data_IF_991907899335
#
_entry.id   IF_991907899335
#
_cell.length_a   1.000
_cell.length_b   1.000
_cell.length_c   1.000
_cell.angle_alpha   90.00
_cell.angle_beta   90.00
_cell.angle_gamma   90.00
#
_symmetry.space_group_name_H-M   'P 1'
#
loop_
_entity.id
_entity.type
_entity.pdbx_description
1 polymer ?
#
# COMPACT_ATOMS: atom_id res chain seq x y z
N UNK A 1 -1.60 4.27 -5.68
CA UNK A 1 -2.44 4.92 -6.53
C UNK A 1 -3.29 4.40 -7.61
N UNK A 2 -4.61 4.52 -6.72
CA UNK A 2 -5.96 3.64 -7.52
C UNK A 2 -6.22 4.85 -8.27
N UNK A 3 -7.56 5.69 -7.65
CA UNK A 3 -8.54 6.57 -8.96
C UNK A 3 -7.75 7.69 -8.89
N UNK A 4 -6.35 7.97 -8.42
CA UNK A 4 -6.18 9.00 -8.32
C UNK A 4 -6.93 10.33 -7.59
N UNK A 5 -6.68 10.73 -6.54
CA UNK A 5 -7.22 12.01 -5.46
C UNK A 5 -8.72 10.64 -4.92
N UNK A 6 -8.81 10.06 -4.61
CA UNK A 6 -9.55 9.05 -3.95
C UNK A 6 -11.22 9.59 -3.89
N UNK A 7 -10.75 10.93 -2.59
CA UNK A 7 -11.87 11.70 -2.00
C UNK A 7 -12.27 12.92 -3.24
N UNK A 8 -11.47 12.95 -4.41
CA UNK A 8 -12.20 13.55 -4.85
C UNK A 8 -13.81 13.96 -5.62
N UNK A 9 -13.93 15.29 -6.07
CA UNK A 9 -15.59 15.53 -6.28
C UNK A 9 -16.53 14.51 -5.08
N UNK A 10 -16.00 14.84 -3.81
CA UNK A 10 -16.95 14.03 -2.22
C UNK A 10 -16.92 12.56 -2.79
N UNK A 11 -15.84 11.97 -3.48
CA UNK A 11 -15.70 10.52 -3.50
C UNK A 11 -16.41 9.79 -5.26
N UNK A 12 -16.64 10.62 -5.83
CA UNK A 12 -17.29 10.23 -7.19
C UNK A 12 -16.34 10.41 -8.09
N UNK A 13 -14.98 10.32 -7.85
CA UNK A 13 -14.07 10.21 -8.75
C UNK A 13 -13.69 8.63 -8.56
N UNK A 14 -13.49 8.02 -7.21
CA UNK A 14 -13.54 6.83 -6.94
C UNK A 14 -14.85 6.04 -7.63
N UNK A 15 -16.08 6.27 -7.45
CA UNK A 15 -17.44 5.74 -7.91
C UNK A 15 -17.23 5.27 -9.14
N UNK A 16 -16.92 6.59 -10.17
CA UNK A 16 -16.70 6.44 -11.41
C UNK A 16 -15.71 5.28 -12.26
N UNK A 17 -14.75 5.36 -11.12
CA UNK A 17 -13.61 4.48 -11.75
C UNK A 17 -13.75 2.98 -11.42
N UNK A 18 -14.44 2.95 -10.02
CA UNK A 18 -14.72 1.50 -9.88
C UNK A 18 -15.83 0.88 -10.55
N UNK A 19 -17.01 2.27 -10.71
CA UNK A 19 -17.77 1.80 -11.96
C UNK A 19 -17.65 1.10 -13.26
N UNK A 20 -16.57 1.71 -13.85
CA UNK A 20 -16.02 1.12 -14.78
C UNK A 20 -14.69 -0.31 -14.34
N UNK A 21 -14.31 -0.55 -13.60
CA UNK A 21 -13.33 -1.60 -13.01
C UNK A 21 -14.88 -2.88 -12.50
N UNK A 22 -15.81 -2.90 -12.23
CA UNK A 22 -16.86 -3.25 -11.70
C UNK A 22 -16.75 -4.80 -12.49
N UNK A 23 -16.83 -4.92 -14.13
CA UNK A 23 -17.07 -5.95 -14.80
C UNK A 23 -15.64 -7.57 -14.24
N UNK A 24 -14.58 -6.55 -14.22
CA UNK A 24 -13.64 -7.46 -13.73
C UNK A 24 -13.68 -7.55 -12.29
N UNK A 25 -13.59 -6.16 -11.00
CA UNK A 25 -13.12 -6.44 -9.57
C UNK A 25 -14.19 -7.42 -8.90
N UNK A 26 -15.44 -7.56 -9.68
CA UNK A 26 -16.65 -8.17 -9.05
C UNK A 26 -16.45 -9.57 -9.10
N UNK A 27 -15.41 -10.12 -9.58
CA UNK A 27 -14.98 -11.48 -10.14
C UNK A 27 -13.71 -12.06 -9.34
N UNK A 28 -12.63 -11.36 -9.28
CA UNK A 28 -11.38 -11.74 -8.67
C UNK A 28 -11.54 -10.40 -7.20
N UNK A 29 -10.32 -11.23 -6.87
CA UNK A 29 -9.72 -11.00 -5.40
C UNK A 29 -8.86 -9.36 -5.90
N UNK A 30 -9.23 -8.25 -5.59
CA UNK A 30 -8.38 -7.05 -5.79
C UNK A 30 -7.89 -6.66 -4.45
N UNK A 31 -6.66 -7.44 -3.85
CA UNK A 31 -5.51 -6.98 -2.91
C UNK A 31 -5.00 -5.38 -3.54
N UNK A 32 -4.85 -4.55 -2.48
CA UNK A 32 -4.30 -2.91 -2.73
C UNK A 32 -3.15 -2.94 -2.23
N UNK A 33 -2.72 -1.72 -1.80
CA UNK A 33 -1.72 -1.39 -1.31
C UNK A 33 -1.77 0.97 -1.35
N UNK A 34 -2.02 1.41 -0.23
CA UNK A 34 -1.97 2.57 -0.73
C UNK A 34 -0.97 3.49 -1.01
N UNK A 35 -1.40 4.24 -2.23
CA UNK A 35 0.07 5.66 -2.57
C UNK A 35 -0.37 6.86 -1.63
N UNK A 36 0.45 7.70 -2.02
CA UNK A 36 0.16 9.37 -2.21
C UNK A 36 -0.80 9.78 -2.29
N UNK A 37 -1.70 9.16 -3.66
CA UNK A 37 -3.00 9.77 -3.77
C UNK A 37 -4.08 9.05 -3.09
N UNK A 38 -3.67 7.97 -2.50
CA UNK A 38 -5.03 7.25 -1.42
C UNK A 38 -4.66 8.18 0.46
N UNK A 39 -3.67 9.18 0.20
CA UNK A 39 -3.35 9.24 1.90
C UNK A 39 -2.89 10.84 1.22
N UNK A 40 -3.51 11.81 0.33
CA UNK A 40 -3.20 12.70 0.61
C UNK A 40 -3.31 13.89 1.63
N UNK A 41 -2.42 14.49 2.65
CA UNK A 41 -3.03 14.92 3.53
C UNK A 41 -2.91 16.53 3.61
N UNK A 42 -2.54 17.25 2.15
CA UNK A 42 -2.54 18.90 2.43
C UNK A 42 -4.19 19.08 1.69
N UNK A 43 -4.49 18.16 0.96
CA UNK A 43 -5.61 18.67 0.04
C UNK A 43 -6.88 17.65 0.49
N UNK A 44 -7.05 16.59 1.20
CA UNK A 44 -7.76 15.01 1.14
C UNK A 44 -8.60 14.56 2.34
N UNK A 45 -8.60 13.59 2.41
CA UNK A 45 -9.92 13.23 3.30
C UNK A 45 -8.74 12.48 4.22
N UNK A 46 -7.90 12.28 4.45
CA UNK A 46 -6.35 11.40 5.17
C UNK A 46 -6.79 9.83 5.01
N UNK A 47 -7.43 9.58 3.94
CA UNK A 47 -7.51 8.21 3.57
C UNK A 47 -8.37 7.79 3.96
N UNK A 48 -10.20 8.42 4.43
CA UNK A 48 -11.19 7.91 4.46
C UNK A 48 -11.05 7.30 3.40
N UNK A 49 -11.68 7.59 2.29
CA UNK A 49 -12.41 7.12 0.80
C UNK A 49 -11.38 5.95 1.09
N UNK A 50 -10.77 5.56 0.80
CA UNK A 50 -9.56 4.16 0.73
C UNK A 50 -9.73 3.60 1.60
N UNK A 51 -10.08 3.42 2.82
CA UNK A 51 -10.19 2.85 4.31
C UNK A 51 -11.69 2.01 4.00
N UNK A 52 -12.41 3.28 3.69
CA UNK A 52 -14.19 3.02 3.85
C UNK A 52 -14.12 2.01 2.45
N UNK A 53 -13.90 1.99 1.53
CA UNK A 53 -14.21 1.55 -0.11
C UNK A 53 -13.51 -0.30 -0.01
N UNK A 54 -12.32 -0.58 0.87
CA UNK A 54 -11.68 -1.39 0.89
C UNK A 54 -11.65 -1.84 2.00
N UNK A 55 -12.07 -3.48 2.09
CA UNK A 55 -11.66 -4.63 3.41
C UNK A 55 -10.58 -5.73 2.78
N UNK A 56 -9.31 -5.25 3.55
CA UNK A 56 -8.29 -5.80 3.38
C UNK A 56 -8.23 -7.12 4.37
N UNK A 57 -7.73 -8.63 4.49
CA UNK A 57 -7.97 -9.61 5.21
C UNK A 57 -7.76 -9.52 6.40
N UNK A 58 -6.76 -8.58 7.41
CA UNK A 58 -6.30 -8.48 8.62
C UNK A 58 -7.25 -7.17 9.25
N UNK A 59 -8.40 -6.46 8.23
CA UNK A 59 -8.73 -5.16 8.89
C UNK A 59 -8.01 -3.78 8.72
N UNK A 60 -7.00 -4.05 8.80
CA UNK A 60 -6.07 -3.14 8.25
C UNK A 60 -5.44 -2.43 6.80
N UNK A 61 -5.96 -2.08 6.12
CA UNK A 61 -5.94 -1.83 4.95
C UNK A 61 -4.23 -0.94 4.69
N UNK A 62 -3.26 -0.39 5.72
CA UNK A 62 -1.97 0.14 5.67
C UNK A 62 -1.18 -1.05 5.33
N UNK A 63 -1.06 -1.92 5.93
CA UNK A 63 -0.02 -3.17 5.79
C UNK A 63 -1.38 -4.25 6.44
N UNK A 64 -0.96 -5.40 5.26
CA UNK A 64 -1.17 -6.37 6.28
C UNK A 64 -0.53 -7.88 5.33
N UNK A 65 -0.95 -8.89 5.49
CA UNK A 65 -0.44 -9.97 4.55
C UNK A 65 -1.92 -11.30 3.98
N UNK A 66 -1.18 -12.18 3.23
CA UNK A 66 -1.83 -13.00 2.71
C UNK A 66 -1.07 -14.07 1.80
N UNK A 67 -1.78 -14.97 1.88
CA UNK A 67 -1.38 -16.13 1.16
C UNK A 67 -2.10 -16.77 -0.39
N UNK A 68 -1.25 -16.91 -1.28
CA UNK A 68 -2.01 -17.81 -2.38
C UNK A 68 -0.87 -18.49 -2.60
N UNK A 69 -1.49 -19.95 -2.76
CA UNK A 69 -0.67 -20.97 -2.87
C UNK A 69 0.80 -20.79 -1.68
N UNK A 70 2.30 -21.22 -2.73
CA UNK A 70 2.94 -21.11 -2.50
C UNK A 70 4.01 -19.62 -2.00
N UNK A 71 3.58 -18.71 -2.23
CA UNK A 71 3.52 -16.83 -2.27
C UNK A 71 2.70 -16.58 -1.15
N UNK A 72 3.67 -16.00 0.02
CA UNK A 72 3.20 -14.81 1.10
C UNK A 72 3.24 -13.66 0.71
N UNK A 73 2.26 -13.05 0.48
CA UNK A 73 2.35 -11.40 0.13
C UNK A 73 2.49 -10.66 1.04
N UNK A 74 3.20 -9.49 1.50
CA UNK A 74 3.24 -8.46 2.54
C UNK A 74 3.14 -7.10 1.57
N UNK A 75 2.16 -6.60 2.30
CA UNK A 75 1.22 -5.37 1.81
C UNK A 75 2.07 -4.40 2.56
N UNK A 76 2.80 -3.42 2.61
CA UNK A 76 3.47 -1.81 3.18
C UNK A 76 2.90 -0.78 2.63
N UNK A 77 2.67 0.10 3.54
CA UNK A 77 2.28 1.78 3.37
C UNK A 77 3.59 2.03 3.50
N UNK A 78 3.46 2.25 1.53
CA UNK A 78 4.89 3.65 1.76
C UNK A 78 4.87 4.76 2.35
N UNK A 79 3.49 4.99 2.17
CA UNK A 79 3.23 6.58 2.47
C UNK A 79 3.47 6.44 4.15
N UNK A 80 3.52 5.68 5.20
CA UNK A 80 3.43 5.47 6.21
C UNK A 80 5.18 5.79 6.52
N UNK A 81 5.78 4.74 5.80
CA UNK A 81 7.69 4.63 5.71
C UNK A 81 8.32 6.31 5.22
N UNK A 82 7.62 5.86 4.34
CA UNK A 82 8.33 7.93 3.75
C UNK A 82 7.49 9.39 4.15
N UNK A 83 6.40 9.36 4.42
CA UNK A 83 5.43 10.34 5.11
C UNK A 83 6.15 11.13 6.01
N UNK A 84 6.49 12.21 6.44
CA UNK A 84 6.26 13.08 8.01
C UNK A 84 5.96 12.59 9.37
N UNK A 85 5.16 11.25 9.11
CA UNK A 85 4.59 10.82 10.36
C UNK A 85 5.67 9.95 11.03
N UNK A 86 7.03 9.69 10.90
CA UNK A 86 8.08 9.88 11.98
C UNK A 86 7.81 10.15 13.14
N UNK A 87 7.08 11.66 13.23
CA UNK A 87 6.25 12.02 14.19
C UNK A 87 4.95 11.05 15.27
N UNK A 88 4.51 10.31 14.74
CA UNK A 88 3.10 9.71 14.81
C UNK A 88 3.16 8.31 15.16
N UNK A 89 3.87 7.56 15.56
CA UNK A 89 4.08 6.23 16.10
C UNK A 89 3.28 4.76 15.22
N UNK A 90 2.39 5.39 13.82
CA UNK A 90 1.98 4.21 13.07
C UNK A 90 3.32 3.85 12.41
N UNK A 91 4.59 4.35 11.47
CA UNK A 91 5.39 3.85 10.86
C UNK A 91 6.14 2.59 12.25
N UNK A 92 6.45 3.21 12.99
CA UNK A 92 7.12 2.07 14.25
C UNK A 92 6.12 0.93 14.55
N UNK A 93 4.68 0.91 14.90
CA UNK A 93 4.04 -0.21 14.51
C UNK A 93 3.90 -1.02 13.17
N UNK A 94 3.98 -0.53 12.02
CA UNK A 94 4.26 -1.21 11.12
C UNK A 94 5.59 -2.12 10.88
N UNK A 95 6.60 -1.46 11.47
CA UNK A 95 7.94 -2.03 10.93
C UNK A 95 7.56 -3.13 12.15
N UNK A 96 7.54 -3.15 13.55
CA UNK A 96 7.30 -3.99 14.56
C UNK A 96 6.66 -5.37 13.82
N UNK A 97 5.21 -5.11 13.01
CA UNK A 97 4.11 -6.12 12.36
C UNK A 97 5.11 -6.18 11.74
N UNK A 98 6.36 -5.77 10.69
CA UNK A 98 6.46 -5.87 9.37
C UNK A 98 7.84 -7.48 9.56
N UNK A 99 8.72 -6.82 11.05
CA UNK A 99 9.83 -8.12 11.17
C UNK A 99 8.99 -9.21 11.97
N UNK A 100 7.88 -8.92 12.87
CA UNK A 100 7.07 -10.41 13.28
C UNK A 100 6.89 -11.43 11.99
N UNK A 101 6.36 -10.54 11.24
CA UNK A 101 5.25 -11.58 9.71
C UNK A 101 6.53 -11.94 9.06
N UNK A 102 7.95 -11.13 8.94
CA UNK A 102 9.02 -12.08 8.41
C UNK A 102 9.46 -13.19 8.76
N UNK A 103 9.64 -12.54 10.25
CA UNK A 103 10.25 -13.95 11.06
C UNK A 103 9.55 -14.83 10.91
N UNK A 104 7.96 -14.73 11.00
CA UNK A 104 7.02 -16.01 11.04
C UNK A 104 7.36 -16.90 9.48
N UNK A 105 7.34 -16.03 8.26
CA UNK A 105 7.07 -16.33 7.00
C UNK A 105 8.46 -16.94 6.75
N UNK A 106 9.76 -16.94 7.20
CA UNK A 106 10.56 -17.47 7.46
C UNK A 106 11.09 -18.94 7.82
N UNK A 107 10.55 -18.77 9.18
CA UNK A 107 10.33 -20.13 9.73
C UNK A 107 9.52 -20.95 8.56
N UNK A 108 8.77 -20.34 7.56
CA UNK A 108 7.48 -21.51 7.01
C UNK A 108 7.94 -21.49 5.49
N UNK A 109 9.45 -21.16 5.13
CA UNK A 109 9.86 -21.22 3.99
C UNK A 109 9.39 -22.31 3.09
N UNK A 110 9.71 -23.81 3.90
CA UNK A 110 9.01 -25.03 3.05
C UNK A 110 7.82 -24.90 2.54
N UNK A 111 6.92 -24.38 2.92
CA UNK A 111 5.46 -24.18 2.83
C UNK A 111 5.55 -23.13 1.78
N UNK A 112 5.88 -21.84 1.85
CA UNK A 112 6.04 -20.69 1.25
C UNK A 112 7.15 -20.19 0.91
N UNK A 113 8.26 -20.93 -0.13
CA UNK A 113 8.93 -20.61 -0.41
C UNK A 113 9.65 -19.14 -1.22
N UNK A 114 8.21 -18.44 -1.59
CA UNK A 114 8.38 -17.30 -1.95
C UNK A 114 7.76 -15.80 -1.19
N UNK A 115 8.29 -14.98 -0.90
CA UNK A 115 7.88 -13.39 -0.25
C UNK A 115 8.02 -12.84 -0.54
N UNK A 116 6.91 -12.19 -1.32
CA UNK A 116 6.78 -10.64 -1.91
C UNK A 116 6.29 -9.50 -1.39
N UNK A 117 7.18 -8.38 -1.03
CA UNK A 117 6.63 -7.47 -0.73
C UNK A 117 6.36 -6.38 -1.87
N UNK A 118 5.29 -6.17 -1.41
CA UNK A 118 4.42 -4.60 -2.27
C UNK A 118 4.23 -3.17 -1.64
N UNK A 119 4.35 -1.92 -2.04
CA UNK A 119 4.53 -1.14 -1.90
C UNK A 119 4.30 -0.08 -2.72
N UNK A 120 3.87 1.24 -2.55
CA UNK A 120 3.92 1.90 -4.17
C UNK A 120 4.86 3.19 -4.07
N UNK A 121 5.50 3.64 -3.12
CA UNK A 121 6.51 4.23 -3.69
C UNK A 121 7.84 3.29 -3.45
N UNK A 122 9.26 3.25 -4.41
CA UNK A 122 10.10 2.79 -4.70
C UNK A 122 11.05 2.76 -3.76
N UNK A 123 11.57 2.09 -3.45
CA UNK A 123 12.94 1.63 -2.59
C UNK A 123 14.25 2.20 -3.49
N UNK A 124 14.10 2.02 -4.39
CA UNK A 124 15.55 1.78 -5.72
C UNK A 124 14.91 2.63 -7.05
N UNK A 125 15.92 3.48 -7.17
CA UNK A 125 14.97 4.21 -8.36
C UNK A 125 15.92 4.67 -9.51
N UNK A 126 15.59 4.23 -10.80
CA UNK A 126 16.77 4.50 -11.82
C UNK A 126 16.08 5.40 -12.76
N UNK A 127 15.07 5.92 -12.49
CA UNK A 127 14.70 7.18 -13.07
C UNK A 127 15.64 8.35 -13.26
N UNK A 128 16.09 9.06 -14.69
CA UNK A 128 16.72 10.24 -14.65
C UNK A 128 16.45 11.51 -14.06
N UNK A 129 14.70 11.71 -14.26
CA UNK A 129 13.99 12.58 -13.75
C UNK A 129 14.43 13.19 -12.31
N UNK A 130 14.56 14.26 -11.84
CA UNK A 130 14.49 14.38 -10.42
C UNK A 130 13.87 14.19 -9.40
N UNK A 131 12.56 14.57 -9.96
CA UNK A 131 11.34 14.68 -9.30
C UNK A 131 10.91 13.57 -8.69
N UNK A 132 11.32 12.05 -9.50
CA UNK A 132 10.93 11.03 -9.51
C UNK A 132 11.96 10.32 -8.01
N UNK A 133 13.25 10.75 -8.32
CA UNK A 133 13.64 9.50 -7.69
C UNK A 133 14.25 10.74 -6.15
N UNK A 134 14.30 11.94 -6.43
CA UNK A 134 15.71 12.74 -5.96
C UNK A 134 14.76 13.36 -4.36
N UNK A 135 13.62 13.22 -4.39
CA UNK A 135 13.05 13.98 -3.26
C UNK A 135 13.03 13.18 -2.35
N UNK A 136 13.99 12.33 -1.95
CA UNK A 136 14.18 11.75 -0.15
C UNK A 136 13.55 10.59 0.08
N UNK A 137 12.76 10.12 -1.50
CA UNK A 137 12.31 8.76 -1.24
C UNK A 137 12.33 7.63 -1.52
N UNK A 138 13.88 7.39 -2.59
CA UNK A 138 14.42 6.26 -3.04
C UNK A 138 15.87 5.97 -2.62
N UNK A 139 16.15 4.94 -2.47
CA UNK A 139 18.21 4.97 -2.20
C UNK A 139 18.08 4.82 -4.44
N UNK A 140 19.16 5.74 -4.73
CA UNK A 140 19.27 6.66 -6.22
C UNK A 140 20.68 5.55 -6.08
N UNK A 141 20.47 4.58 -6.97
CA UNK A 141 21.79 3.80 -7.41
C UNK A 141 22.87 4.85 -8.45
#
# INVERSE_FOLDING_TARGET
>A
DIAYDMFSRQGRNSDAFFNNLEPLISQIVYMVAPGNHEYMPIVGDNGANFKHRFKMPTGNNDYYTFTCGPIRFVIISTELYYAVERKFGRTKKMIVWLQKTLTEANKNRRKQPWIIAIGHKPFYCSDSKPLRCKNGHAFVK
#
